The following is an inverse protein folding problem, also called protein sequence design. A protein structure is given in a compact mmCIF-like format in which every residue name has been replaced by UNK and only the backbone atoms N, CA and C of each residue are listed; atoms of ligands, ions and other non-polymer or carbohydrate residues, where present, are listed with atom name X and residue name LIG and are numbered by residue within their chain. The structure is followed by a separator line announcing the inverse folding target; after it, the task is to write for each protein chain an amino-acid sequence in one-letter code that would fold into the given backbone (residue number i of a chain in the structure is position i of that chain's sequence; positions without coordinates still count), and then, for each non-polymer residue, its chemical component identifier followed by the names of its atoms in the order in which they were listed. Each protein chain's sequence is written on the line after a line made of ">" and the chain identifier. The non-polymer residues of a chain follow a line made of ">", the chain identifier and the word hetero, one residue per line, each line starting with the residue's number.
data_IF_646714082439
#
_entry.id   IF_646714082439
#
_cell.length_a   1.000
_cell.length_b   1.000
_cell.length_c   1.000
_cell.angle_alpha   90.00
_cell.angle_beta   90.00
_cell.angle_gamma   90.00
#
_symmetry.space_group_name_H-M   'P 1'
#
loop_
_entity.id
_entity.type
_entity.pdbx_description
1 polymer ?
#
# COMPACT_ATOMS: atom_id res chain seq x y z
N UNK A 1 12.75 18.71 -24.70
CA UNK A 1 13.08 16.94 -23.77
C UNK A 1 14.00 17.19 -22.58
N UNK A 2 14.87 18.12 -22.45
CA UNK A 2 15.79 18.32 -20.95
C UNK A 2 14.76 18.13 -19.84
N UNK A 3 13.37 18.66 -20.00
CA UNK A 3 12.55 18.65 -19.25
C UNK A 3 11.45 17.43 -18.62
N UNK A 4 12.16 16.06 -19.60
CA UNK A 4 11.27 15.00 -18.81
C UNK A 4 12.64 14.14 -18.09
N UNK A 5 14.14 14.45 -18.95
CA UNK A 5 15.10 13.79 -18.40
C UNK A 5 15.03 14.67 -16.67
N UNK A 6 14.89 14.97 -16.39
CA UNK A 6 14.79 15.72 -15.35
C UNK A 6 13.71 15.60 -14.16
N UNK A 7 12.39 15.06 -14.11
CA UNK A 7 11.37 15.04 -13.38
C UNK A 7 11.16 13.42 -13.59
N UNK A 8 11.45 12.56 -14.38
CA UNK A 8 11.78 11.49 -14.35
C UNK A 8 13.21 10.58 -14.26
N UNK A 9 14.08 10.67 -14.73
CA UNK A 9 15.22 10.49 -14.96
C UNK A 9 16.39 10.94 -13.76
N UNK A 10 15.80 11.48 -12.33
CA UNK A 10 16.48 11.56 -11.18
C UNK A 10 15.90 11.57 -10.14
N UNK A 11 16.40 10.84 -9.27
CA UNK A 11 15.31 10.27 -8.31
C UNK A 11 15.30 11.82 -7.28
N UNK A 12 14.32 12.16 -7.10
CA UNK A 12 13.62 13.06 -6.03
C UNK A 12 14.02 13.02 -5.01
N UNK A 13 14.37 14.22 -4.68
CA UNK A 13 14.66 14.73 -2.93
C UNK A 13 13.80 14.43 -2.20
N UNK A 14 14.04 13.48 -1.02
CA UNK A 14 13.41 12.73 0.46
C UNK A 14 12.15 13.67 0.41
N UNK A 15 12.79 14.88 0.95
CA UNK A 15 11.94 15.63 1.44
C UNK A 15 10.55 16.15 0.66
N UNK A 16 11.17 15.88 -0.83
CA UNK A 16 9.65 16.34 -1.64
C UNK A 16 9.00 14.99 -1.64
N UNK A 17 9.11 13.87 -1.16
CA UNK A 17 8.42 12.68 -1.40
C UNK A 17 7.49 12.31 -0.29
N UNK A 18 8.08 12.79 1.01
CA UNK A 18 7.31 12.84 2.35
C UNK A 18 6.51 14.30 2.63
N UNK A 19 7.10 15.68 1.31
CA UNK A 19 5.70 16.59 1.46
C UNK A 19 4.28 15.84 0.57
N UNK A 20 4.88 15.26 -0.46
CA UNK A 20 3.89 14.51 -1.28
C UNK A 20 3.11 13.61 -0.67
N UNK A 21 3.79 13.04 0.07
CA UNK A 21 3.19 11.71 0.63
C UNK A 21 2.43 12.26 2.17
N UNK A 22 2.45 13.00 2.68
CA UNK A 22 1.66 14.00 3.55
C UNK A 22 0.83 14.81 2.99
N UNK A 23 0.77 15.66 1.82
CA UNK A 23 -0.51 16.58 1.08
C UNK A 23 -1.47 15.30 0.69
N UNK A 24 -1.05 14.26 0.16
CA UNK A 24 -1.81 13.30 -0.76
C UNK A 24 -2.77 12.51 0.78
N UNK A 25 -1.98 12.13 1.87
CA UNK A 25 -2.70 11.81 2.83
C UNK A 25 -3.50 12.37 3.45
N UNK A 26 -3.31 14.33 3.84
CA UNK A 26 -4.36 15.34 3.97
C UNK A 26 -5.91 15.19 3.32
N UNK A 27 -5.41 15.33 2.04
CA UNK A 27 -6.30 14.69 1.06
C UNK A 27 -7.63 13.24 1.10
N UNK A 28 -6.76 12.22 1.05
CA UNK A 28 -7.49 11.27 1.65
C UNK A 28 -8.56 10.83 2.73
N UNK A 29 -8.23 11.82 3.96
CA UNK A 29 -8.51 12.22 5.04
C UNK A 29 -9.84 13.12 4.68
N UNK A 30 -9.66 14.21 3.94
CA UNK A 30 -10.79 15.08 3.42
C UNK A 30 -12.11 14.82 3.11
N UNK A 31 -11.29 13.44 2.07
CA UNK A 31 -12.68 12.88 1.44
C UNK A 31 -13.69 11.67 1.77
N UNK A 32 -12.75 10.67 2.50
CA UNK A 32 -13.36 9.50 2.73
C UNK A 32 -12.60 8.61 3.78
N UNK A 33 -11.63 8.44 3.93
CA UNK A 33 -10.61 7.46 5.03
C UNK A 33 -9.53 7.69 4.73
N UNK A 34 -8.50 7.84 5.83
CA UNK A 34 -7.33 7.67 5.95
C UNK A 34 -6.16 6.34 4.75
N UNK A 35 -5.35 6.74 4.52
CA UNK A 35 -4.54 5.80 3.38
C UNK A 35 -4.36 4.38 4.00
N UNK A 36 -4.34 3.42 3.85
CA UNK A 36 -4.61 2.23 4.74
C UNK A 36 -4.32 0.96 3.13
N UNK A 37 -3.54 -0.01 3.23
CA UNK A 37 -3.43 -1.03 2.11
C UNK A 37 -3.99 -2.31 3.00
N UNK A 38 -3.51 -2.40 4.42
CA UNK A 38 -4.32 -3.81 4.77
C UNK A 38 -5.82 -4.05 4.52
N UNK A 39 -6.40 -3.33 5.02
CA UNK A 39 -7.89 -3.22 4.77
C UNK A 39 -8.37 -3.68 3.40
N UNK A 40 -7.57 -3.08 2.37
CA UNK A 40 -7.81 -3.18 1.09
C UNK A 40 -7.70 -4.51 0.63
N UNK A 41 -6.28 -5.40 0.97
CA UNK A 41 -5.98 -7.13 0.82
C UNK A 41 -6.73 -7.36 1.89
N UNK A 42 -7.37 -6.77 2.50
CA UNK A 42 -8.26 -7.82 3.66
C UNK A 42 -9.55 -8.24 3.27
N UNK A 43 -9.97 -6.99 2.85
CA UNK A 43 -11.09 -7.12 1.45
C UNK A 43 -11.28 -7.99 0.24
N UNK A 44 -10.21 -8.17 -0.25
CA UNK A 44 -9.83 -9.11 -1.49
C UNK A 44 -9.68 -10.94 -0.77
N UNK A 45 -9.23 -11.32 0.41
CA UNK A 45 -9.34 -12.24 0.99
C UNK A 45 -10.54 -12.56 1.35
N UNK A 46 -11.70 -11.75 2.00
CA UNK A 46 -12.71 -11.99 2.49
C UNK A 46 -13.60 -12.34 1.32
N UNK A 47 -13.53 -11.37 0.12
CA UNK A 47 -14.39 -11.76 -1.23
C UNK A 47 -13.89 -12.96 -1.52
N UNK A 48 -12.17 -13.25 -1.62
CA UNK A 48 -12.28 -14.98 -2.21
C UNK A 48 -13.12 -15.87 -1.22
N UNK A 49 -12.48 -15.80 -0.10
CA UNK A 49 -13.15 -17.23 0.70
C UNK A 49 -14.74 -16.74 0.50
N UNK A 50 -15.27 -15.59 0.85
CA UNK A 50 -17.02 -15.50 0.85
C UNK A 50 -16.81 -16.60 -1.22
N UNK A 51 -16.70 -16.35 -1.96
CA UNK A 51 -16.56 -17.17 -3.49
C UNK A 51 -16.49 -18.73 -3.41
N UNK A 52 -15.71 -18.90 -2.36
CA UNK A 52 -15.00 -19.89 -1.91
C UNK A 52 -16.39 -21.23 -0.84
N UNK A 53 -17.02 -20.09 -0.32
CA UNK A 53 -17.93 -20.81 0.59
C UNK A 53 -17.56 -21.01 1.75
N UNK A 54 -16.44 -20.91 2.58
CA UNK A 54 -15.93 -20.82 3.42
C UNK A 54 -16.24 -19.88 4.23
N UNK A 55 -16.27 -18.62 3.88
CA UNK A 55 -17.49 -17.54 5.07
C UNK A 55 -18.65 -16.71 4.56
N UNK A 56 -19.64 -16.68 5.31
CA UNK A 56 -20.93 -16.06 4.39
C UNK A 56 -21.06 -14.72 5.42
N UNK A 57 -20.25 -13.95 4.75
CA UNK A 57 -20.32 -12.43 5.37
C UNK A 57 -20.47 -11.56 4.12
N UNK A 58 -21.74 -10.62 4.50
CA UNK A 58 -21.73 -9.47 3.33
C UNK A 58 -20.50 -8.69 3.02
N UNK A 59 -19.65 -9.16 1.94
CA UNK A 59 -18.33 -8.35 1.64
C UNK A 59 -19.21 -7.89 0.48
N UNK A 60 -18.65 -6.15 0.28
CA UNK A 60 -18.50 -5.08 -0.51
C UNK A 60 -17.35 -5.95 -1.52
N UNK A 61 -18.16 -5.82 -3.13
CA UNK A 61 -17.15 -6.31 -3.99
C UNK A 61 -16.17 -5.35 -3.96
N UNK A 62 -14.81 -6.02 -4.52
CA UNK A 62 -13.21 -4.99 -4.06
C UNK A 62 -13.22 -3.70 -4.89
N UNK A 63 -14.17 -3.69 -6.08
CA UNK A 63 -14.21 -2.32 -6.93
C UNK A 63 -15.41 -0.99 -6.32
N UNK A 64 -16.34 -1.52 -5.45
CA UNK A 64 -16.79 -0.33 -4.26
C UNK A 64 -16.45 -0.07 -3.16
N UNK A 65 -15.19 -1.14 -2.63
CA UNK A 65 -14.59 -0.54 -1.56
C UNK A 65 -13.71 0.71 -1.46
N UNK A 66 -13.51 1.77 -1.07
CA UNK A 66 -13.11 2.45 -1.05
C UNK A 66 -11.01 2.29 -0.91
N UNK A 67 -10.81 1.18 0.13
CA UNK A 67 -9.61 1.03 0.22
C UNK A 67 -9.05 0.07 -0.81
N UNK A 68 -9.70 -0.88 -1.35
CA UNK A 68 -9.61 -1.47 -2.35
C UNK A 68 -9.13 -0.83 -3.65
N UNK A 69 -9.79 0.14 -4.03
CA UNK A 69 -9.70 1.31 -5.44
C UNK A 69 -8.69 2.17 -4.62
N UNK A 70 -8.41 2.48 -3.92
CA UNK A 70 -6.82 2.93 -3.70
C UNK A 70 -5.63 1.76 -3.62
N UNK A 71 -5.94 0.60 -3.55
CA UNK A 71 -4.36 -0.38 -3.40
C UNK A 71 -4.13 -0.47 -5.07
N UNK A 72 -5.50 -0.44 -5.74
CA UNK A 72 -5.68 -0.42 -7.32
C UNK A 72 -4.75 0.41 -7.91
N UNK A 73 -5.30 1.85 -7.59
CA UNK A 73 -4.90 3.04 -7.95
C UNK A 73 -2.85 3.23 -7.29
N UNK A 74 -2.62 2.30 -6.37
CA UNK A 74 -1.71 3.04 -6.14
C UNK A 74 0.00 1.59 -6.88
N UNK A 75 -1.06 0.63 -7.31
CA UNK A 75 -0.24 -0.22 -8.12
C UNK A 75 -0.29 0.06 -10.04
N UNK A 76 -1.56 0.67 -10.08
CA UNK A 76 -1.19 1.04 -11.57
C UNK A 76 -0.49 2.51 -11.60
N UNK A 77 -0.71 3.23 -10.42
CA UNK A 77 0.26 4.87 -10.34
C UNK A 77 2.18 4.35 -10.01
N UNK A 78 2.73 3.36 -9.54
CA UNK A 78 3.76 2.31 -9.59
C UNK A 78 3.96 2.05 -10.48
N UNK A 79 3.04 1.49 -11.13
CA UNK A 79 3.97 1.26 -12.75
C UNK A 79 3.92 1.90 -13.53
N UNK A 80 2.84 2.70 -13.81
CA UNK A 80 3.11 4.42 -14.68
C UNK A 80 3.99 4.93 -14.26
N UNK A 81 4.50 5.34 -13.69
CA UNK A 81 5.78 5.86 -12.70
C UNK A 81 6.99 5.42 -13.06
N UNK A 82 6.73 4.15 -13.08
CA UNK A 82 8.20 2.99 -13.48
C UNK A 82 8.01 2.96 -15.28
N UNK A 83 7.05 2.70 -15.84
CA UNK A 83 7.34 3.32 -16.71
C UNK A 83 7.59 4.56 -17.77
N UNK A 84 7.40 5.87 -17.07
CA UNK A 84 7.74 7.08 -17.47
C UNK A 84 9.22 6.88 -17.14
N UNK A 85 9.52 6.64 -16.01
CA UNK A 85 11.00 6.37 -15.61
C UNK A 85 11.80 5.31 -16.44
N UNK A 86 11.37 4.93 -17.67
CA UNK A 86 12.01 3.95 -18.15
C UNK A 86 13.35 2.41 -17.22
N UNK A 87 12.20 2.47 -15.74
CA UNK A 87 12.88 1.52 -15.13
C UNK A 87 12.20 0.28 -14.78
N UNK A 88 11.54 0.17 -15.53
CA UNK A 88 10.54 -1.37 -15.69
C UNK A 88 11.45 -2.10 -16.42
N UNK A 89 11.91 -3.31 -15.40
CA UNK A 89 12.70 -4.15 -15.91
C UNK A 89 11.82 -5.89 -15.14
N UNK A 90 11.05 -6.57 -15.74
CA UNK A 90 10.72 -7.76 -15.46
C UNK A 90 11.30 -8.97 -15.18
N UNK A 91 11.88 -8.87 -13.41
CA UNK A 91 12.83 -9.50 -13.33
C UNK A 91 12.02 -10.71 -12.50
N UNK A 92 12.61 -12.11 -13.64
CA UNK A 92 11.94 -13.45 -12.04
C UNK A 92 12.74 -13.62 -11.43
N UNK A 93 12.66 -13.49 -9.86
CA UNK A 93 13.08 -14.26 -8.87
C UNK A 93 13.88 -15.62 -8.96
N UNK A 94 14.78 -16.41 -8.56
CA UNK A 94 15.02 -17.51 -8.45
C UNK A 94 14.46 -18.25 -7.82
N UNK A 95 13.78 -20.15 -7.45
CA UNK A 95 12.78 -20.13 -6.60
C UNK A 95 12.85 -20.13 -5.28
N UNK A 96 14.08 -20.58 -4.89
CA UNK A 96 14.51 -19.62 -3.59
C UNK A 96 13.72 -18.49 -3.08
N UNK A 97 13.80 -17.14 -3.41
CA UNK A 97 13.56 -15.91 -3.33
C UNK A 97 12.16 -15.74 -3.33
N UNK A 98 11.51 -16.41 -3.95
CA UNK A 98 10.24 -16.61 -4.52
C UNK A 98 9.28 -17.38 -2.95
N UNK A 99 10.20 -18.43 -2.33
CA UNK A 99 9.47 -18.68 -1.34
C UNK A 99 10.09 -18.20 0.14
N UNK A 100 10.71 -17.51 -0.08
CA UNK A 100 11.08 -16.59 0.87
C UNK A 100 9.73 -15.01 1.13
N UNK A 101 9.61 -14.69 -0.15
CA UNK A 101 8.60 -13.33 -0.44
C UNK A 101 7.22 -14.22 -0.10
N UNK A 102 6.95 -15.26 -0.50
CA UNK A 102 5.80 -15.78 0.10
C UNK A 102 6.21 -16.20 1.89
N UNK A 103 6.58 -16.10 2.37
CA UNK A 103 7.24 -16.77 3.93
C UNK A 103 7.03 -15.43 4.66
N UNK A 104 7.66 -14.78 3.99
CA UNK A 104 7.83 -12.91 4.54
C UNK A 104 6.25 -11.88 4.25
N UNK A 105 5.64 -12.29 3.44
CA UNK A 105 4.18 -11.97 2.89
C UNK A 105 3.04 -12.72 3.78
N UNK A 106 3.18 -13.55 4.12
CA UNK A 106 2.42 -14.58 5.00
C UNK A 106 2.93 -14.15 7.17
N UNK A 107 4.15 -13.98 7.04
CA UNK A 107 4.30 -12.87 8.21
C UNK A 107 3.76 -11.84 8.40
N UNK A 108 3.84 -10.82 7.33
CA UNK A 108 3.51 -9.32 7.06
C UNK A 108 2.07 -9.34 7.48
N UNK A 109 1.26 -10.33 6.61
CA UNK A 109 -0.15 -10.40 6.74
C UNK A 109 -0.91 -10.77 8.41
N UNK A 110 0.02 -11.12 9.29
CA UNK A 110 0.24 -11.87 10.69
C UNK A 110 -0.22 -10.88 11.17
N UNK A 111 0.87 -10.14 11.42
CA UNK A 111 1.55 -8.67 11.80
C UNK A 111 0.63 -7.74 11.68
N UNK A 112 0.22 -7.46 10.68
CA UNK A 112 -1.04 -6.75 10.55
C UNK A 112 -2.29 -6.73 11.23
N UNK A 113 -2.32 -8.19 11.15
CA UNK A 113 -3.45 -8.28 11.79
C UNK A 113 -3.70 -8.02 13.37
N UNK A 114 -2.42 -8.46 13.83
CA UNK A 114 -1.76 -8.11 15.37
C UNK A 114 -1.75 -6.83 15.67
N UNK A 115 -1.32 -6.16 14.73
CA UNK A 115 -0.93 -4.67 15.45
C UNK A 115 -1.85 -3.55 14.44
N UNK A 116 -3.24 -3.95 13.92
CA UNK A 116 -4.03 -3.88 13.76
C UNK A 116 -3.98 -2.37 12.44
N UNK A 117 -2.57 -2.68 11.87
CA UNK A 117 -2.45 -1.45 11.17
C UNK A 117 -0.96 -2.37 10.23
N UNK A 118 -0.86 -1.35 8.81
CA UNK A 118 0.50 -1.72 8.33
C UNK A 118 1.54 -0.59 8.44
N UNK A 119 2.34 -0.54 8.26
CA UNK A 119 3.31 0.70 7.93
C UNK A 119 3.17 2.35 7.71
N UNK A 120 2.15 2.26 6.68
CA UNK A 120 1.42 3.43 5.91
C UNK A 120 0.28 3.92 7.34
N UNK A 121 -1.07 2.52 7.59
CA UNK A 121 -2.04 2.50 7.82
C UNK A 121 -1.48 2.87 9.49
N UNK A 122 -0.53 2.32 10.01
CA UNK A 122 -0.54 2.48 11.88
C UNK A 122 0.84 2.75 12.28
N UNK A 123 1.63 2.71 11.33
CA UNK A 123 2.70 4.13 11.76
C UNK A 123 2.73 5.65 11.07
N UNK A 124 2.86 5.51 9.95
CA UNK A 124 2.55 7.04 9.03
C UNK A 124 1.29 8.18 9.88
N UNK A 125 -0.09 7.10 9.80
CA UNK A 125 -1.06 7.68 10.06
C UNK A 125 -1.06 8.12 11.31
N UNK A 126 -0.83 7.53 12.21
CA UNK A 126 -0.80 7.61 14.16
C UNK A 126 0.80 8.44 14.29
N UNK A 127 1.94 7.91 13.47
CA UNK A 127 2.61 9.20 14.23
C UNK A 127 1.87 10.83 13.46
N UNK A 128 1.75 11.42 12.63
CA UNK A 128 0.52 12.49 12.07
C UNK A 128 -0.40 12.89 12.87
N UNK A 129 -1.09 11.91 13.65
CA UNK A 129 -1.78 12.14 14.19
C UNK A 129 -1.61 12.39 15.60
N UNK A 130 -0.12 12.63 16.24
CA UNK A 130 0.11 12.10 17.20
C UNK A 130 -0.28 11.61 18.31
N UNK A 131 -0.42 10.19 17.98
CA UNK A 131 -0.51 9.29 18.66
C UNK A 131 0.33 7.86 18.78
N UNK A 132 0.23 7.77 20.15
CA UNK A 132 1.06 6.47 20.88
C UNK A 132 1.09 5.23 20.37
N UNK A 133 0.75 5.15 19.58
CA UNK A 133 0.32 3.38 18.86
C UNK A 133 1.68 3.80 17.49
N UNK A 134 1.88 5.25 16.87
CA UNK A 134 2.69 5.04 15.70
C UNK A 134 4.03 4.67 16.49
N UNK A 135 4.51 5.03 17.98
CA UNK A 135 5.65 5.47 18.25
C UNK A 135 5.93 3.83 18.87
N UNK A 136 5.00 2.99 19.17
CA UNK A 136 4.94 1.38 19.58
C UNK A 136 4.82 0.55 18.49
N UNK A 137 5.16 0.97 17.71
CA UNK A 137 5.49 0.29 15.82
C UNK A 137 6.97 0.42 16.14
N UNK A 138 7.62 1.16 16.48
CA UNK A 138 9.17 1.27 15.89
C UNK A 138 9.56 0.41 17.40
N UNK A 139 9.69 0.21 18.02
CA UNK A 139 9.65 -0.28 19.66
C UNK A 139 9.58 -1.76 19.17
#
# INVERSE_FOLDING_TARGET
>A
MKGYERLFGKQWPIWFGGLLLGIGNVFLFAFDRPWTVSNGVRNWGDWLFNEIGVIQINVLPPNLFSSSVLCFGMIIGALGAALLGREFQVRMAPARELFKGLFGGALMGIGAHSLFGCNIGGFFLCDSAFQWQGGMMLD
#
